data_IF_512604919527
#
_entry.id   IF_512604919527
#
_cell.length_a   1.000
_cell.length_b   1.000
_cell.length_c   1.000
_cell.angle_alpha   90.00
_cell.angle_beta   90.00
_cell.angle_gamma   90.00
#
_symmetry.space_group_name_H-M   'P 1'
#
loop_
_entity.id
_entity.type
_entity.pdbx_description
1 polymer ?
#
# COMPACT_ATOMS: atom_id res chain seq x y z
N UNK A 1 -12.67 9.39 -10.38
CA UNK A 1 -12.20 8.29 -10.05
C UNK A 1 -12.58 7.58 -9.29
N UNK A 2 -12.42 8.31 -7.67
CA UNK A 2 -13.25 7.76 -6.26
C UNK A 2 -14.47 7.72 -5.98
N UNK A 3 -15.18 7.92 -7.15
CA UNK A 3 -17.10 7.71 -7.07
C UNK A 3 -16.95 6.12 -7.52
N UNK A 4 -15.97 5.86 -8.87
CA UNK A 4 -16.31 4.78 -9.42
C UNK A 4 -15.48 3.56 -8.68
N UNK A 5 -13.97 3.99 -8.09
CA UNK A 5 -13.79 2.67 -7.29
C UNK A 5 -14.71 2.48 -6.18
N UNK A 6 -15.69 3.69 -5.42
CA UNK A 6 -16.02 3.00 -3.68
C UNK A 6 -17.41 2.79 -4.40
N UNK A 7 -17.97 2.67 -5.46
CA UNK A 7 -19.08 1.74 -6.29
C UNK A 7 -18.44 0.49 -6.36
N UNK A 8 -17.15 0.30 -7.14
CA UNK A 8 -16.91 -1.42 -7.58
C UNK A 8 -16.81 -2.33 -6.11
N UNK A 9 -15.95 -1.53 -4.76
CA UNK A 9 -15.76 -2.09 -3.88
C UNK A 9 -16.85 -2.36 -3.19
N UNK A 10 -17.90 -1.76 -2.95
CA UNK A 10 -19.39 -2.02 -2.80
C UNK A 10 -20.08 -2.70 -3.46
N UNK A 11 -19.86 -2.86 -4.88
CA UNK A 11 -20.82 -3.78 -5.88
C UNK A 11 -19.72 -5.07 -5.59
N UNK A 12 -18.51 -5.18 -4.66
CA UNK A 12 -17.61 -6.25 -5.10
C UNK A 12 -18.15 -7.41 -3.68
N UNK A 13 -18.22 -6.11 -2.96
CA UNK A 13 -18.65 -6.79 -1.16
C UNK A 13 -19.99 -7.21 -1.14
N UNK A 14 -20.92 -6.59 -1.81
CA UNK A 14 -22.61 -6.65 -1.54
C UNK A 14 -22.85 -8.05 -1.82
N UNK A 15 -22.28 -7.98 -3.74
CA UNK A 15 -22.58 -9.39 -4.39
C UNK A 15 -21.69 -10.65 -3.86
N UNK A 16 -20.36 -10.39 -3.32
CA UNK A 16 -19.56 -11.86 -2.50
C UNK A 16 -20.80 -11.90 -1.44
N UNK A 17 -21.03 -11.02 -0.35
CA UNK A 17 -21.95 -11.49 0.69
C UNK A 17 -23.01 -11.88 0.19
N UNK A 18 -24.05 -11.80 -1.07
CA UNK A 18 -24.93 -12.54 -1.25
C UNK A 18 -24.85 -13.29 -1.95
N UNK A 19 -23.35 -13.81 -2.70
CA UNK A 19 -23.11 -15.31 -3.34
C UNK A 19 -22.89 -16.01 -1.90
N UNK A 20 -22.10 -15.70 -1.09
CA UNK A 20 -21.34 -16.83 0.30
C UNK A 20 -23.08 -17.29 0.71
N UNK A 21 -23.79 -16.34 0.77
CA UNK A 21 -25.41 -16.82 1.56
C UNK A 21 -25.98 -17.51 0.60
N UNK A 22 -26.03 -17.01 -0.72
CA UNK A 22 -27.00 -18.05 -1.41
C UNK A 22 -26.55 -19.41 -1.70
N UNK A 23 -24.91 -19.34 -1.60
CA UNK A 23 -24.51 -20.57 -1.61
C UNK A 23 -24.42 -21.42 0.07
N UNK A 24 -24.50 -21.02 0.49
CA UNK A 24 -25.20 -21.34 1.95
C UNK A 24 -26.61 -21.93 1.95
N UNK A 25 -27.22 -21.36 1.37
CA UNK A 25 -29.27 -21.70 1.20
C UNK A 25 -29.28 -22.50 0.35
N UNK A 26 -28.52 -22.53 -0.90
CA UNK A 26 -28.61 -24.08 -1.71
C UNK A 26 -28.08 -25.23 -0.99
N UNK A 27 -26.84 -24.81 -0.16
CA UNK A 27 -26.46 -26.14 0.49
C UNK A 27 -27.09 -27.04 1.11
N UNK A 28 -27.65 -26.04 2.24
CA UNK A 28 -29.18 -26.84 3.34
C UNK A 28 -30.16 -26.74 1.97
N UNK A 29 -30.63 -26.89 1.13
CA UNK A 29 -32.02 -27.00 0.95
C UNK A 29 -32.07 -27.47 0.01
N UNK A 30 -31.05 -27.60 -1.00
CA UNK A 30 -30.50 -28.38 -2.18
C UNK A 30 -31.83 -27.77 -3.31
N UNK A 31 -31.98 -26.47 -3.29
CA UNK A 31 -32.99 -25.85 -4.61
C UNK A 31 -31.78 -25.37 -5.53
N UNK A 32 -31.70 -25.89 -6.82
CA UNK A 32 -31.24 -25.64 -7.69
C UNK A 32 -31.64 -23.88 -8.38
N UNK A 33 -32.91 -23.26 -8.15
CA UNK A 33 -32.84 -22.28 -8.70
C UNK A 33 -32.05 -21.23 -7.99
N UNK A 34 -31.54 -21.32 -6.70
CA UNK A 34 -30.96 -20.67 -5.87
C UNK A 34 -29.43 -21.04 -6.30
N UNK A 35 -29.23 -22.17 -6.33
CA UNK A 35 -28.13 -22.10 -6.87
C UNK A 35 -27.47 -21.28 -8.02
N UNK A 36 -28.31 -21.52 -9.00
CA UNK A 36 -28.56 -20.60 -10.02
C UNK A 36 -28.23 -18.95 -10.00
N UNK A 37 -28.87 -18.74 -8.62
CA UNK A 37 -28.78 -17.16 -8.49
C UNK A 37 -28.09 -16.90 -7.70
N UNK A 38 -26.78 -17.69 -7.36
CA UNK A 38 -25.68 -17.74 -6.31
C UNK A 38 -24.57 -17.87 -7.69
N UNK A 39 -24.48 -18.17 -8.73
CA UNK A 39 -23.71 -18.33 -10.18
C UNK A 39 -23.53 -17.26 -10.26
N UNK A 40 -25.28 -16.61 -10.95
CA UNK A 40 -25.66 -15.35 -11.95
C UNK A 40 -24.80 -14.11 -10.83
N UNK A 41 -24.82 -14.67 -9.59
CA UNK A 41 -24.47 -13.13 -8.72
C UNK A 41 -22.99 -12.71 -8.88
N UNK A 42 -21.82 -14.15 -8.67
CA UNK A 42 -20.71 -14.37 -9.01
C UNK A 42 -20.27 -13.65 -10.40
N UNK A 43 -20.83 -14.38 -11.49
CA UNK A 43 -20.52 -14.21 -12.84
C UNK A 43 -21.04 -12.16 -13.32
N UNK A 44 -22.04 -11.66 -13.02
CA UNK A 44 -22.55 -10.68 -13.25
C UNK A 44 -22.08 -9.39 -12.29
N UNK A 45 -21.69 -9.90 -10.83
CA UNK A 45 -20.99 -8.52 -10.17
C UNK A 45 -19.64 -8.97 -9.07
N UNK A 46 -19.54 -10.23 -8.43
CA UNK A 46 -18.05 -10.32 -7.84
C UNK A 46 -16.97 -11.04 -8.56
N UNK A 47 -17.16 -11.54 -9.59
CA UNK A 47 -16.02 -12.10 -10.29
C UNK A 47 -15.61 -10.84 -11.27
N UNK A 48 -16.41 -9.96 -12.13
CA UNK A 48 -16.15 -8.68 -12.64
C UNK A 48 -15.88 -7.60 -11.65
N UNK A 49 -16.29 -7.15 -10.84
CA UNK A 49 -15.78 -6.12 -9.74
C UNK A 49 -14.33 -6.98 -9.09
N UNK A 50 -14.04 -8.24 -8.89
CA UNK A 50 -12.92 -8.27 -8.63
C UNK A 50 -11.90 -8.53 -9.73
N UNK A 51 -12.17 -8.38 -10.91
CA UNK A 51 -11.23 -7.82 -12.44
C UNK A 51 -10.64 -6.84 -12.40
N UNK A 52 -11.86 -5.70 -12.14
CA UNK A 52 -11.48 -4.57 -12.13
C UNK A 52 -10.62 -4.11 -10.80
N UNK A 53 -10.42 -4.90 -9.67
CA UNK A 53 -9.96 -4.62 -8.93
C UNK A 53 -8.48 -5.09 -8.64
N UNK A 54 -8.08 -6.24 -10.39
CA UNK A 54 -6.77 -6.71 -9.85
C UNK A 54 -5.48 -5.19 -9.89
N UNK A 55 -5.44 -3.94 -9.85
CA UNK A 55 -4.25 -3.46 -10.34
C UNK A 55 -4.48 -2.84 -8.80
N UNK A 56 -4.83 -3.05 -7.57
CA UNK A 56 -4.93 -2.19 -6.45
C UNK A 56 -4.40 -3.66 -5.78
N UNK A 57 -4.25 -5.03 -5.97
CA UNK A 57 -3.28 -5.81 -4.72
C UNK A 57 -1.87 -5.09 -4.65
N UNK A 58 -1.60 -6.08 -3.33
CA UNK A 58 -0.51 -5.30 -2.47
C UNK A 58 0.38 -6.74 -2.57
N UNK A 59 2.08 -6.14 -2.42
CA UNK A 59 2.80 -7.53 -2.21
C UNK A 59 4.16 -7.38 -4.04
N UNK A 60 4.51 -8.30 -3.80
CA UNK A 60 5.24 -8.82 -5.23
C UNK A 60 4.03 -9.18 -6.26
N UNK A 61 4.06 -7.41 -7.32
CA UNK A 61 3.27 -7.64 -8.51
C UNK A 61 3.33 -8.83 -9.58
N UNK A 62 4.76 -9.38 -9.64
CA UNK A 62 5.37 -10.41 -10.29
C UNK A 62 3.75 -12.03 -9.66
N UNK A 63 4.05 -11.85 -8.61
CA UNK A 63 3.64 -13.20 -8.17
C UNK A 63 1.92 -13.01 -7.99
N UNK A 64 2.03 -11.70 -7.05
CA UNK A 64 0.03 -11.52 -7.16
C UNK A 64 -0.97 -11.55 -7.52
N UNK A 65 -0.35 -10.64 -8.93
CA UNK A 65 -1.30 -10.41 -9.05
C UNK A 65 -1.62 -11.38 -10.54
N UNK A 66 -0.79 -12.18 -10.86
CA UNK A 66 -0.98 -13.74 -11.55
C UNK A 66 -1.71 -14.49 -10.55
N UNK A 67 -1.37 -14.59 -9.46
CA UNK A 67 -2.47 -15.79 -8.48
C UNK A 67 -3.57 -15.21 -8.27
N UNK A 68 -4.05 -14.09 -8.52
CA UNK A 68 -5.27 -13.37 -8.26
C UNK A 68 -6.04 -13.30 -9.50
N UNK A 69 -5.04 -13.27 -10.53
CA UNK A 69 -5.95 -13.62 -12.35
C UNK A 69 -6.60 -15.20 -12.12
N UNK A 70 -5.21 -16.09 -11.35
CA UNK A 70 -6.16 -17.53 -11.77
C UNK A 70 -6.99 -17.51 -10.69
N UNK A 71 -7.08 -17.15 -9.75
CA UNK A 71 -7.90 -17.50 -8.28
C UNK A 71 -9.03 -17.01 -8.94
N UNK A 72 -9.32 -15.59 -10.02
CA UNK A 72 -11.25 -15.08 -9.89
C UNK A 72 -11.04 -15.63 -11.05
N UNK A 73 -10.33 -16.13 -12.22
CA UNK A 73 -10.33 -17.39 -13.21
C UNK A 73 -10.75 -18.52 -13.21
N UNK A 74 -10.50 -19.47 -11.99
CA UNK A 74 -10.68 -20.10 -11.51
C UNK A 74 -12.38 -20.35 -11.05
N UNK A 75 -12.41 -19.13 -10.18
CA UNK A 75 -14.09 -18.77 -9.73
C UNK A 75 -14.97 -18.66 -11.00
N UNK A 76 -14.50 -17.54 -11.82
CA UNK A 76 -15.56 -17.98 -13.08
C UNK A 76 -15.97 -19.27 -14.04
N UNK A 77 -14.83 -20.18 -13.95
CA UNK A 77 -14.87 -21.40 -14.45
C UNK A 77 -15.75 -22.13 -13.39
N UNK A 78 -15.71 -22.14 -12.36
CA UNK A 78 -16.47 -23.08 -11.41
C UNK A 78 -18.23 -22.50 -11.13
N UNK A 79 -18.31 -21.07 -11.19
CA UNK A 79 -19.39 -20.19 -11.37
C UNK A 79 -20.21 -20.52 -12.85
N UNK A 80 -19.45 -21.08 -13.82
CA UNK A 80 -20.04 -21.15 -15.06
C UNK A 80 -20.89 -22.86 -15.27
N UNK A 81 -19.82 -23.40 -14.61
CA UNK A 81 -20.50 -24.75 -14.20
C UNK A 81 -21.49 -25.03 -13.49
N UNK A 82 -21.51 -24.53 -12.31
CA UNK A 82 -22.77 -24.45 -11.18
C UNK A 82 -23.60 -23.78 -12.03
N UNK A 83 -23.45 -22.91 -12.79
CA UNK A 83 -25.13 -22.36 -13.57
C UNK A 83 -25.60 -23.31 -14.60
N UNK A 84 -24.46 -23.91 -15.53
CA UNK A 84 -25.15 -24.89 -16.01
C UNK A 84 -25.66 -26.24 -15.44
N UNK A 85 -24.75 -26.61 -14.40
CA UNK A 85 -25.07 -27.97 -13.47
C UNK A 85 -25.45 -27.51 -12.15
N UNK A 86 -26.56 -26.74 -12.22
CA UNK A 86 -27.13 -26.00 -10.54
C UNK A 86 -27.42 -27.41 -9.77
N UNK A 87 -27.43 -28.78 -10.29
CA UNK A 87 -27.95 -29.73 -9.12
C UNK A 87 -26.73 -30.40 -8.53
N UNK A 88 -25.00 -30.09 -9.31
CA UNK A 88 -24.06 -30.38 -9.21
C UNK A 88 -23.52 -29.52 -7.41
N UNK A 89 -23.17 -30.82 -6.37
CA UNK A 89 -23.12 -30.30 -4.85
C UNK A 89 -21.37 -29.92 -5.63
N UNK A 90 -20.80 -30.62 -6.16
CA UNK A 90 -19.17 -30.89 -6.74
C UNK A 90 -18.93 -29.24 -6.99
N UNK A 91 -19.96 -28.51 -7.71
CA UNK A 91 -19.40 -27.25 -8.38
C UNK A 91 -20.13 -26.27 -7.87
N UNK A 92 -21.03 -26.55 -6.59
CA UNK A 92 -21.65 -25.33 -5.47
C UNK A 92 -20.02 -25.67 -4.63
N UNK A 93 -19.91 -26.45 -4.12
CA UNK A 93 -18.44 -26.79 -3.12
C UNK A 93 -17.02 -26.23 -3.68
N UNK A 94 -17.19 -25.83 -5.21
CA UNK A 94 -15.94 -25.89 -5.58
C UNK A 94 -15.67 -24.36 -6.08
N UNK A 95 -16.97 -23.71 -6.11
CA UNK A 95 -17.41 -22.48 -5.99
C UNK A 95 -17.19 -21.69 -5.16
N UNK A 96 -17.52 -22.50 -4.16
CA UNK A 96 -18.00 -21.85 -2.45
C UNK A 96 -16.10 -21.94 -2.16
N UNK A 97 -15.41 -23.04 -2.30
CA UNK A 97 -14.25 -22.87 -1.58
C UNK A 97 -13.38 -21.73 -2.35
N UNK A 98 -13.54 -21.71 -3.77
CA UNK A 98 -12.37 -21.11 -4.41
C UNK A 98 -12.79 -19.09 -3.86
N UNK A 99 -14.49 -18.81 -3.51
CA UNK A 99 -14.59 -17.65 -3.09
C UNK A 99 -13.78 -17.28 -1.94
N UNK A 100 -13.60 -18.78 -1.13
CA UNK A 100 -13.31 -18.24 0.64
C UNK A 100 -11.45 -18.27 0.31
N UNK A 101 -10.67 -18.03 -0.86
CA UNK A 101 -9.74 -18.45 -1.13
C UNK A 101 -8.52 -16.95 0.30
N UNK A 102 -9.71 -15.74 -0.33
CA UNK A 102 -9.09 -14.55 0.68
C UNK A 102 -9.32 -15.21 2.33
N UNK A 103 -10.39 -15.59 2.29
CA UNK A 103 -10.53 -16.17 3.96
C UNK A 103 -9.39 -16.55 4.24
N UNK A 104 -8.38 -17.71 3.93
CA UNK A 104 -7.34 -18.40 4.11
C UNK A 104 -6.14 -17.20 4.30
N UNK A 105 -6.23 -16.40 2.75
CA UNK A 105 -5.18 -15.65 2.70
C UNK A 105 -4.79 -14.11 4.51
N UNK A 106 -6.33 -14.42 4.92
CA UNK A 106 -6.51 -13.47 6.62
C UNK A 106 -5.89 -14.49 7.35
N UNK A 107 -6.78 -15.56 7.12
CA UNK A 107 -5.92 -16.60 8.60
C UNK A 107 -4.53 -16.45 8.64
N UNK A 108 -3.85 -16.84 7.17
CA UNK A 108 -2.54 -17.14 7.36
C UNK A 108 -2.06 -15.88 7.59
N UNK A 109 -2.44 -14.80 7.52
CA UNK A 109 -1.71 -13.49 7.56
C UNK A 109 -1.32 -13.27 9.11
N UNK A 110 -2.53 -13.32 9.95
CA UNK A 110 -2.71 -13.24 11.28
C UNK A 110 -1.69 -14.45 11.69
N UNK A 111 -2.08 -15.15 11.33
CA UNK A 111 -1.07 -16.79 11.99
C UNK A 111 0.24 -16.52 11.53
N UNK A 112 1.00 -15.79 11.14
CA UNK A 112 2.75 -15.93 10.17
C UNK A 112 2.83 -14.27 10.56
N UNK A 113 1.93 -13.57 11.09
CA UNK A 113 2.04 -12.23 12.10
C UNK A 113 2.41 -12.54 13.51
N UNK A 114 1.55 -13.43 13.88
CA UNK A 114 1.82 -13.87 15.60
C UNK A 114 3.45 -14.06 15.72
N UNK A 115 3.67 -15.35 14.60
CA UNK A 115 4.99 -16.11 15.44
C UNK A 115 5.92 -15.37 14.36
N UNK A 116 5.34 -14.19 13.85
CA UNK A 116 6.83 -13.19 13.54
C UNK A 116 7.52 -13.96 12.47
N UNK A 117 6.87 -14.64 11.47
CA UNK A 117 7.29 -14.82 10.00
C UNK A 117 7.28 -14.40 8.69
N UNK A 118 8.24 -14.38 8.17
CA UNK A 118 7.70 -13.62 6.72
C UNK A 118 7.71 -12.18 7.13
N UNK A 119 7.82 -11.18 7.67
CA UNK A 119 8.09 -9.67 7.93
C UNK A 119 7.76 -8.85 6.79
N UNK A 120 8.53 -9.28 5.96
CA UNK A 120 9.15 -8.19 4.71
C UNK A 120 8.17 -8.71 3.64
N UNK A 121 7.92 -9.65 3.47
CA UNK A 121 7.07 -10.40 2.20
C UNK A 121 5.81 -11.42 2.91
N UNK A 122 5.33 -10.72 3.89
CA UNK A 122 4.20 -11.34 4.59
C UNK A 122 2.89 -11.82 3.23
N UNK A 123 2.60 -10.74 2.94
CA UNK A 123 1.14 -10.09 2.16
C UNK A 123 1.36 -11.59 0.98
N UNK A 124 2.72 -11.59 0.26
CA UNK A 124 2.76 -12.42 -1.15
C UNK A 124 3.09 -13.65 -0.65
N UNK A 125 3.38 -14.45 0.44
CA UNK A 125 3.48 -15.77 1.18
C UNK A 125 2.47 -16.16 1.46
N UNK A 126 1.90 -15.22 2.36
CA UNK A 126 0.19 -15.64 2.92
C UNK A 126 -0.74 -15.84 1.50
N UNK A 127 -0.92 -15.35 0.74
CA UNK A 127 -1.01 -15.13 -0.52
C UNK A 127 -1.55 -16.37 -1.40
N UNK A 128 0.07 -16.69 -1.70
CA UNK A 128 0.42 -17.94 -2.18
C UNK A 128 0.48 -18.94 -1.19
N UNK A 129 0.34 -19.63 -0.10
CA UNK A 129 0.26 -20.42 0.79
C UNK A 129 -1.40 -20.57 0.57
N UNK A 130 -2.21 -19.65 0.82
CA UNK A 130 -3.81 -19.69 0.38
C UNK A 130 -3.68 -20.21 -0.42
N UNK A 131 -3.39 -19.92 -1.71
CA UNK A 131 -4.22 -20.80 -3.28
C UNK A 131 -2.95 -22.41 -2.94
N UNK A 132 -2.12 -22.31 -2.74
CA UNK A 132 -1.59 -23.65 -2.37
C UNK A 132 -1.98 -24.87 -1.94
N UNK A 133 -2.89 -24.27 -0.93
CA UNK A 133 -4.18 -25.25 0.10
C UNK A 133 -5.03 -25.47 -0.68
N UNK A 134 -5.90 -24.16 -1.22
CA UNK A 134 -7.11 -24.14 -1.84
C UNK A 134 -7.13 -24.86 -3.05
N UNK A 135 -6.40 -24.84 -3.66
CA UNK A 135 -6.34 -24.95 -4.94
C UNK A 135 -6.61 -26.60 -5.61
N UNK A 136 -5.72 -27.42 -4.37
CA UNK A 136 -5.83 -28.78 -4.85
C UNK A 136 -6.93 -29.33 -4.66
N UNK A 137 -8.16 -28.76 -3.57
CA UNK A 137 -9.44 -29.17 -3.41
C UNK A 137 -10.29 -28.85 -4.01
N UNK A 138 -10.05 -27.60 -4.97
CA UNK A 138 -11.26 -27.88 -6.34
C UNK A 138 -10.45 -28.52 -7.66
N UNK A 139 -9.04 -28.57 -8.27
CA UNK A 139 -8.28 -29.25 -9.30
C UNK A 139 -8.12 -30.83 -8.91
N UNK A 140 -8.16 -30.84 -7.85
CA UNK A 140 -6.91 -31.84 -7.56
C UNK A 140 -5.48 -31.94 -7.09
N UNK A 141 -4.33 -32.62 -7.35
CA UNK A 141 -2.98 -32.82 -6.69
C UNK A 141 -2.64 -31.64 -7.45
N UNK A 142 -2.96 -31.99 -8.96
CA UNK A 142 -2.54 -31.02 -10.28
C UNK A 142 -2.32 -29.64 -10.36
N UNK A 143 -3.70 -29.17 -9.49
CA UNK A 143 -3.80 -27.58 -9.29
C UNK A 143 -2.60 -26.65 -8.88
N UNK A 144 -1.77 -27.42 -8.15
CA UNK A 144 -0.35 -26.35 -7.52
C UNK A 144 0.69 -26.54 -9.21
N UNK A 145 0.70 -27.78 -9.83
CA UNK A 145 1.34 -27.37 -11.22
C UNK A 145 1.01 -26.69 -11.95
N UNK A 146 -0.36 -26.56 -12.52
CA UNK A 146 -0.81 -25.87 -13.06
C UNK A 146 -0.99 -24.39 -12.83
N UNK A 147 -1.17 -23.70 -11.20
CA UNK A 147 -0.90 -22.48 -10.62
C UNK A 147 0.27 -21.99 -10.85
N UNK A 148 1.54 -22.86 -10.48
CA UNK A 148 2.67 -22.35 -10.53
C UNK A 148 2.86 -22.05 -12.33
N UNK A 149 2.61 -23.34 -12.96
CA UNK A 149 3.22 -23.23 -14.05
C UNK A 149 2.29 -21.86 -14.97
N UNK A 150 1.18 -21.45 -14.18
CA UNK A 150 0.76 -20.37 -14.47
C UNK A 150 1.26 -19.11 -13.93
N UNK A 151 1.54 -18.79 -13.21
CA UNK A 151 2.39 -17.75 -12.27
C UNK A 151 3.64 -17.77 -13.67
N UNK A 152 4.73 -18.88 -13.23
CA UNK A 152 5.89 -18.31 -14.01
C UNK A 152 5.50 -18.19 -15.41
N UNK A 153 4.63 -18.58 -16.37
CA UNK A 153 4.66 -17.95 -17.55
C UNK A 153 4.14 -16.93 -17.71
N UNK A 154 3.12 -16.46 -16.84
CA UNK A 154 2.88 -14.75 -16.90
C UNK A 154 3.93 -13.69 -16.77
N UNK A 155 4.83 -14.62 -16.06
CA UNK A 155 5.82 -13.43 -15.47
C UNK A 155 7.11 -13.58 -16.81
N UNK A 156 7.29 -14.56 -17.16
CA UNK A 156 8.03 -15.02 -18.37
C UNK A 156 7.30 -14.25 -19.52
N UNK A 157 6.09 -14.49 -20.00
CA UNK A 157 5.87 -13.45 -20.93
C UNK A 157 5.81 -12.16 -20.61
N UNK A 158 5.75 -11.44 -19.18
CA UNK A 158 5.66 -10.16 -19.24
C UNK A 158 7.12 -9.49 -19.17
N UNK A 159 7.90 -10.19 -18.92
CA UNK A 159 9.51 -9.93 -19.12
C UNK A 159 9.58 -9.69 -20.50
N UNK A 160 9.32 -10.80 -21.54
CA UNK A 160 9.49 -11.18 -22.94
C UNK A 160 8.66 -10.31 -23.83
N UNK A 161 7.53 -9.65 -23.42
CA UNK A 161 6.66 -9.27 -24.28
C UNK A 161 7.34 -7.83 -23.96
N UNK A 162 7.43 -7.59 -22.57
CA UNK A 162 7.48 -5.67 -21.95
C UNK A 162 9.28 -5.46 -22.13
N UNK A 163 9.39 -5.97 -21.93
CA UNK A 163 11.33 -5.96 -22.03
C UNK A 163 11.38 -4.81 -20.70
N UNK A 164 10.65 -5.28 -19.26
CA UNK A 164 11.00 -3.97 -18.65
C UNK A 164 12.64 -3.07 -18.27
N UNK A 165 12.45 -1.97 -18.10
CA UNK A 165 13.93 -1.16 -17.34
C UNK A 165 14.35 -1.82 -15.99
N UNK A 166 15.00 -1.56 -15.67
CA UNK A 166 15.49 -2.11 -14.21
C UNK A 166 14.95 -1.93 -13.26
N UNK A 167 14.23 -0.60 -12.65
CA UNK A 167 12.83 0.42 -12.02
C UNK A 167 12.01 -0.24 -12.42
N UNK A 168 11.13 -0.83 -13.64
CA UNK A 168 9.78 -0.91 -13.57
C UNK A 168 10.29 -2.50 -13.45
N UNK A 169 11.53 -3.49 -13.38
CA UNK A 169 11.59 -4.52 -12.50
C UNK A 169 11.56 -4.65 -11.39
N UNK A 170 11.97 -4.04 -10.78
CA UNK A 170 12.39 -3.86 -9.12
C UNK A 170 10.67 -3.32 -8.28
N UNK A 171 9.83 -2.97 -9.51
CA UNK A 171 8.57 -2.56 -8.87
C UNK A 171 7.57 -3.33 -9.27
N UNK A 172 7.93 -4.58 -10.25
CA UNK A 172 6.98 -5.62 -10.23
C UNK A 172 7.62 -6.88 -9.53
N UNK A 173 8.81 -6.64 -9.32
CA UNK A 173 9.16 -8.18 -8.50
C UNK A 173 9.40 -8.11 -6.88
N UNK A 174 9.69 -6.84 -6.61
CA UNK A 174 9.66 -6.83 -4.95
C UNK A 174 8.64 -6.69 -4.05
N UNK A 175 8.03 -6.81 -3.14
CA UNK A 175 7.39 -6.85 -2.09
C UNK A 175 7.02 -4.90 -1.63
N UNK A 176 5.95 -4.70 -2.41
CA UNK A 176 5.71 -3.44 -1.47
C UNK A 176 4.01 -4.05 -0.67
N UNK A 177 4.36 -3.80 1.14
CA UNK A 177 3.32 -4.10 1.83
C UNK A 177 3.10 -2.28 1.70
N UNK A 178 3.71 -1.58 1.39
CA UNK A 178 3.56 0.11 1.27
C UNK A 178 5.33 0.98 0.92
N UNK A 179 5.16 1.93 0.03
CA UNK A 179 5.85 2.26 -0.20
C UNK A 179 6.17 2.99 0.77
N UNK A 180 7.48 2.97 1.96
CA UNK A 180 7.86 3.52 2.64
C UNK A 180 8.56 4.61 1.89
N UNK A 181 8.45 6.09 1.80
CA UNK A 181 8.92 7.38 1.34
C UNK A 181 10.10 7.39 1.42
N UNK A 182 11.52 6.76 2.13
CA UNK A 182 12.60 6.33 2.41
C UNK A 182 12.99 5.49 2.91
N UNK A 183 13.75 4.23 2.49
CA UNK A 183 14.48 3.21 3.46
C UNK A 183 14.82 3.56 4.43
N UNK A 184 14.77 3.53 5.93
CA UNK A 184 15.49 4.21 6.96
C UNK A 184 16.43 3.57 7.05
N UNK A 185 17.14 2.30 7.05
CA UNK A 185 18.29 1.74 6.96
C UNK A 185 19.28 2.03 6.00
N UNK A 186 18.90 2.86 4.59
CA UNK A 186 19.63 3.46 4.08
C UNK A 186 19.71 4.69 4.19
N UNK A 187 18.73 5.81 4.33
CA UNK A 187 19.13 6.71 5.32
C UNK A 187 20.23 6.65 6.22
N UNK A 188 19.80 6.38 7.29
CA UNK A 188 20.87 6.20 8.46
C UNK A 188 22.36 5.51 7.87
N UNK A 189 22.30 4.80 7.18
CA UNK A 189 23.85 4.67 6.71
C UNK A 189 24.14 5.44 5.58
N UNK A 190 23.62 5.96 4.83
CA UNK A 190 24.11 6.77 4.11
C UNK A 190 24.25 8.46 5.16
N UNK A 191 23.56 8.66 5.54
CA UNK A 191 24.15 9.68 6.94
C UNK A 191 25.52 9.49 7.32
N UNK A 192 25.60 8.23 8.08
CA UNK A 192 27.22 7.82 8.34
C UNK A 192 28.01 7.72 7.73
N UNK A 193 27.57 7.28 6.54
CA UNK A 193 29.16 7.49 5.39
C UNK A 193 29.49 9.16 5.35
N UNK A 194 28.47 9.62 4.47
CA UNK A 194 28.91 11.24 4.39
C UNK A 194 29.11 11.99 5.78
N UNK A 195 28.59 12.00 6.64
CA UNK A 195 29.35 12.21 7.71
C UNK A 195 31.01 11.65 8.42
N UNK A 196 31.16 10.92 7.61
CA UNK A 196 32.68 10.06 7.82
C UNK A 196 33.05 10.78 6.52
N UNK A 197 32.56 10.96 5.70
CA UNK A 197 33.13 11.54 4.50
C UNK A 197 33.46 13.73 5.00
N UNK A 198 33.06 14.01 5.39
CA UNK A 198 32.09 15.21 5.98
C UNK A 198 33.43 15.97 7.12
N UNK A 199 34.29 14.59 7.69
CA UNK A 199 35.29 15.19 8.94
C UNK A 199 34.64 15.41 9.81
N UNK A 200 33.35 14.59 10.14
CA UNK A 200 32.55 15.64 10.98
C UNK A 200 33.02 15.44 12.30
N UNK A 201 33.75 16.35 13.49
CA UNK A 201 34.59 15.98 14.51
C UNK A 201 33.99 15.32 15.56
N UNK A 202 33.98 14.52 15.89
CA UNK A 202 33.58 13.60 17.36
C UNK A 202 33.45 14.72 18.29
N UNK A 203 32.85 15.99 18.36
CA UNK A 203 32.52 16.64 19.51
C UNK A 203 31.66 17.99 19.10
N UNK A 204 30.27 17.81 19.37
CA UNK A 204 29.57 19.05 19.91
C UNK A 204 28.16 18.15 19.47
N UNK A 205 27.37 18.64 20.64
CA UNK A 205 25.43 18.23 19.82
C UNK A 205 25.43 19.20 18.99
N UNK A 206 25.84 18.92 17.77
CA UNK A 206 25.46 19.42 16.34
C UNK A 206 23.94 19.76 16.42
N UNK A 207 23.25 20.62 16.52
CA UNK A 207 21.77 20.71 16.06
C UNK A 207 21.24 20.09 14.54
N UNK A 208 20.44 19.79 14.41
CA UNK A 208 20.00 18.84 13.47
C UNK A 208 20.10 19.68 12.27
N UNK A 209 19.90 21.00 12.33
CA UNK A 209 19.55 21.78 10.77
C UNK A 209 21.15 21.97 10.47
N UNK A 210 22.22 21.52 11.90
CA UNK A 210 23.79 22.31 11.34
C UNK A 210 23.88 21.16 10.61
N UNK A 211 23.66 19.27 11.03
CA UNK A 211 24.21 18.50 10.18
C UNK A 211 23.47 18.98 8.75
N UNK A 212 21.97 18.77 8.35
CA UNK A 212 21.16 19.29 7.42
C UNK A 212 22.08 20.23 6.33
N UNK A 213 22.16 21.33 6.89
CA UNK A 213 23.10 22.14 6.10
C UNK A 213 24.50 22.18 5.66
N UNK A 214 25.59 21.01 6.17
CA UNK A 214 26.54 20.08 6.41
C UNK A 214 26.17 19.46 4.99
N UNK A 215 25.15 18.63 4.85
CA UNK A 215 24.84 17.60 4.04
C UNK A 215 24.79 18.62 2.59
N UNK A 216 23.68 19.63 3.06
CA UNK A 216 23.42 20.40 1.89
C UNK A 216 24.23 21.36 0.94
N UNK A 217 25.91 21.77 1.70
CA UNK A 217 26.63 22.16 1.28
C UNK A 217 27.91 21.01 0.39
N UNK A 218 27.25 19.68 0.58
CA UNK A 218 28.03 18.95 0.48
C UNK A 218 27.50 18.15 -1.00
N UNK A 219 25.82 18.50 -0.95
CA UNK A 219 24.80 18.66 -2.42
C UNK A 219 25.46 19.80 -3.39
N UNK A 220 25.58 20.82 -2.95
CA UNK A 220 25.70 22.23 -3.59
C UNK A 220 27.13 22.12 -3.69
N UNK A 221 27.25 21.39 -5.13
CA UNK A 221 28.38 20.94 -5.98
C UNK A 221 28.86 22.41 -6.21
N UNK A 222 28.51 23.02 -6.82
CA UNK A 222 28.54 24.84 -7.57
C UNK A 222 28.73 25.92 -6.69
N UNK A 223 28.18 25.53 -5.37
CA UNK A 223 28.09 26.24 -4.25
C UNK A 223 27.41 27.60 -5.01
N UNK A 224 25.95 27.37 -5.50
CA UNK A 224 25.29 28.37 -5.94
C UNK A 224 24.56 28.90 -4.79
N UNK A 225 24.30 27.95 -3.09
CA UNK A 225 23.14 28.38 -2.80
C UNK A 225 22.38 27.86 -2.95
N UNK A 226 21.83 26.90 -3.88
CA UNK A 226 20.34 26.15 -4.44
C UNK A 226 21.35 24.43 -4.47
N UNK A 227 20.07 23.64 -4.43
CA UNK A 227 20.70 22.66 -5.14
C UNK A 227 19.16 22.28 -6.36
N UNK A 228 20.02 21.64 -7.80
CA UNK A 228 19.59 21.84 -8.83
C UNK A 228 18.84 20.69 -8.79
N UNK A 229 18.13 20.27 -9.89
CA UNK A 229 17.61 18.97 -10.40
C UNK A 229 18.55 17.62 -10.49
N UNK A 230 19.97 18.18 -11.22
CA UNK A 230 20.85 17.13 -11.24
C UNK A 230 20.94 16.57 -9.74
N UNK A 231 21.32 17.34 -8.95
CA UNK A 231 21.92 16.97 -7.90
C UNK A 231 21.29 16.44 -6.57
N UNK A 232 19.60 16.85 -6.73
CA UNK A 232 18.51 16.47 -6.28
C UNK A 232 18.08 14.94 -6.64
N UNK A 233 18.67 14.86 -7.90
CA UNK A 233 17.78 13.96 -8.88
C UNK A 233 18.89 12.04 -8.19
N UNK A 234 20.59 12.67 -7.97
CA UNK A 234 21.35 11.95 -7.71
C UNK A 234 21.06 11.37 -5.85
N UNK A 235 20.82 12.61 -5.18
CA UNK A 235 20.52 12.60 -3.85
C UNK A 235 19.11 11.40 -3.69
N UNK A 236 18.24 11.56 -4.15
CA UNK A 236 16.72 10.63 -4.11
C UNK A 236 17.26 9.46 -4.71
N UNK A 237 18.31 9.07 -5.81
CA UNK A 237 18.48 7.63 -5.80
C UNK A 237 19.17 7.03 -5.59
N UNK A 238 19.88 7.47 -4.42
CA UNK A 238 21.30 7.37 -3.46
C UNK A 238 20.32 6.58 -2.04
N UNK A 239 18.90 7.86 -2.01
CA UNK A 239 18.33 7.44 -0.82
C UNK A 239 17.10 6.33 -1.30
N UNK A 240 17.01 5.68 -2.40
CA UNK A 240 15.84 5.16 -2.99
C UNK A 240 14.58 5.69 -2.63
N UNK A 241 14.22 7.13 -2.73
CA UNK A 241 13.05 7.58 -2.60
C UNK A 241 11.77 7.44 -3.24
N UNK A 242 10.76 7.02 -2.84
CA UNK A 242 9.65 6.44 -3.63
C UNK A 242 9.63 7.35 -5.07
N UNK A 243 9.29 7.17 -6.17
CA UNK A 243 9.26 7.63 -7.54
C UNK A 243 7.96 8.65 -7.59
N UNK A 244 7.10 7.98 -6.64
CA UNK A 244 5.86 8.73 -6.63
C UNK A 244 5.92 10.60 -6.39
N UNK A 245 6.58 10.46 -5.11
CA UNK A 245 7.31 11.53 -4.28
C UNK A 245 8.30 12.52 -5.08
N UNK A 246 9.22 11.81 -5.80
CA UNK A 246 10.35 12.35 -6.60
C UNK A 246 9.65 13.33 -7.79
N UNK A 247 8.68 12.39 -9.07
CA UNK A 247 8.25 13.15 -9.28
C UNK A 247 6.64 14.37 -9.46
N UNK A 248 6.76 14.13 -7.67
CA UNK A 248 5.39 14.82 -7.51
C UNK A 248 6.61 16.75 -7.33
N UNK A 249 7.45 16.15 -6.32
CA UNK A 249 8.86 17.05 -5.48
C UNK A 249 9.05 18.20 -7.19
N UNK A 250 9.51 17.45 -7.86
CA UNK A 250 10.31 17.83 -8.95
C UNK A 250 8.99 18.72 -9.55
N UNK A 251 7.78 18.71 -9.95
CA UNK A 251 6.31 19.30 -10.53
C UNK A 251 6.22 20.32 -9.34
N UNK A 252 6.86 20.64 -7.74
CA UNK A 252 6.29 21.48 -7.29
C UNK A 252 7.56 22.73 -7.32
N UNK A 253 8.96 21.63 -7.18
CA UNK A 253 9.95 22.19 -7.47
C UNK A 253 10.78 23.35 -9.32
N UNK A 254 9.33 24.21 -9.19
CA UNK A 254 9.06 24.02 -10.84
C UNK A 254 10.12 25.21 -11.42
N UNK A 255 10.86 25.56 -10.50
CA UNK A 255 12.03 26.76 -10.78
C UNK A 255 13.22 26.43 -10.54
N UNK A 256 13.91 24.73 -10.61
CA UNK A 256 14.64 24.00 -11.07
C UNK A 256 15.56 23.72 -9.52
N UNK A 257 15.43 25.19 -8.69
CA UNK A 257 16.54 25.25 -7.72
C UNK A 257 16.36 24.90 -6.16
N UNK A 258 16.15 24.11 -5.37
CA UNK A 258 16.03 23.88 -3.90
C UNK A 258 17.06 24.66 -3.14
N UNK A 259 16.26 25.73 -2.54
CA UNK A 259 16.93 26.45 -1.29
C UNK A 259 16.88 25.74 -0.13
N UNK A 260 17.78 26.20 1.09
CA UNK A 260 18.12 25.13 1.99
C UNK A 260 17.15 25.03 2.63
N UNK A 261 16.44 26.14 3.17
CA UNK A 261 14.97 25.88 3.61
C UNK A 261 13.54 24.80 3.62
N UNK A 262 13.66 25.15 1.97
CA UNK A 262 12.75 23.59 1.39
C UNK A 262 13.91 22.51 1.22
N UNK A 263 15.09 22.34 1.39
CA UNK A 263 15.87 21.19 1.42
C UNK A 263 15.66 20.64 2.63
N UNK A 264 15.49 21.50 3.76
CA UNK A 264 15.34 20.78 4.68
C UNK A 264 14.14 20.68 5.32
N UNK A 265 12.95 21.17 5.39
CA UNK A 265 11.98 21.41 5.36
C UNK A 265 11.36 20.20 4.95
N UNK A 266 11.48 19.42 3.20
CA UNK A 266 10.70 19.14 2.31
C UNK A 266 11.34 17.42 1.96
N UNK A 267 13.21 17.69 2.45
CA UNK A 267 14.04 16.54 1.69
C UNK A 267 14.47 15.78 2.98
N UNK A 268 14.99 16.93 3.86
CA UNK A 268 16.20 16.47 5.24
C UNK A 268 15.10 15.52 6.12
N UNK A 269 13.91 15.88 6.49
CA UNK A 269 13.07 15.32 7.64
C UNK A 269 12.11 14.25 6.97
N UNK A 270 12.39 13.99 5.37
CA UNK A 270 12.12 12.68 5.26
C UNK A 270 12.74 11.48 5.75
N UNK A 271 14.03 11.60 6.10
CA UNK A 271 14.88 10.50 6.70
C UNK A 271 14.63 10.26 8.37
N UNK A 272 14.06 11.55 8.86
CA UNK A 272 13.75 11.83 10.62
C UNK A 272 12.90 10.68 10.81
N UNK A 273 13.27 9.62 11.74
CA UNK A 273 12.45 9.09 12.65
C UNK A 273 11.45 9.70 13.08
N UNK A 274 10.05 9.64 13.61
CA UNK A 274 9.61 10.17 14.23
C UNK A 274 10.29 9.97 15.93
N UNK A 275 11.42 10.61 16.49
CA UNK A 275 11.71 10.18 17.51
C UNK A 275 10.41 10.92 19.08
N UNK A 276 9.35 11.33 18.80
CA UNK A 276 8.47 11.32 19.43
C UNK A 276 7.82 10.04 20.06
N UNK A 277 8.31 9.75 21.03
CA UNK A 277 7.83 8.53 21.67
C UNK A 277 6.06 8.98 22.27
N UNK A 278 5.63 8.09 21.23
CA UNK A 278 3.93 8.05 21.29
C UNK A 278 3.95 7.52 22.92
N UNK A 279 4.13 8.74 23.98
CA UNK A 279 4.02 8.54 25.60
C UNK A 279 2.28 8.12 25.62
N UNK A 280 1.72 6.82 25.86
CA UNK A 280 0.48 6.25 26.02
C UNK A 280 -0.48 6.83 27.22
N UNK A 281 -0.50 7.75 26.55
CA UNK A 281 -1.92 8.50 27.62
C UNK A 281 -2.81 8.38 26.68
N UNK A 282 -3.89 7.39 26.91
CA UNK A 282 -4.70 6.80 25.53
C UNK A 282 -6.16 8.29 25.65
N UNK A 283 -5.70 8.57 24.41
CA UNK A 283 -6.42 10.36 23.78
C UNK A 283 -7.76 9.54 23.34
N UNK A 284 -8.66 9.33 24.04
CA UNK A 284 -9.94 9.56 23.91
C UNK A 284 -10.93 10.40 23.37
N UNK A 285 -10.86 11.50 22.94
CA UNK A 285 -11.03 12.51 22.38
C UNK A 285 -10.49 12.89 20.72
N UNK A 286 -11.83 12.54 19.97
CA UNK A 286 -11.76 12.77 18.30
C UNK A 286 -10.46 14.18 17.98
N UNK A 287 -10.40 14.97 18.99
CA UNK A 287 -10.42 16.12 18.42
C UNK A 287 -8.79 16.18 18.85
N UNK A 288 -8.44 15.64 20.19
CA UNK A 288 -7.08 15.51 20.47
C UNK A 288 -6.13 14.44 19.71
N UNK A 289 -7.17 13.52 19.20
CA UNK A 289 -6.01 11.87 18.36
C UNK A 289 -6.02 13.03 16.69
N UNK A 290 -6.89 13.76 16.33
CA UNK A 290 -7.00 14.65 14.99
C UNK A 290 -5.87 15.81 15.27
N UNK A 291 -5.49 16.16 16.43
CA UNK A 291 -4.34 17.42 16.78
C UNK A 291 -3.06 16.52 17.27
N UNK A 292 -2.87 15.60 17.56
CA UNK A 292 -1.59 15.02 17.72
C UNK A 292 -1.32 14.27 16.23
N UNK A 293 -2.15 13.81 15.48
CA UNK A 293 -1.84 13.59 13.99
C UNK A 293 -1.33 14.71 13.00
N UNK A 294 -1.93 15.65 13.67
CA UNK A 294 -1.65 17.08 12.75
C UNK A 294 -0.36 17.75 13.23
N UNK A 295 -0.21 17.69 14.60
CA UNK A 295 1.43 18.48 15.10
C UNK A 295 1.88 17.43 14.49
N UNK A 296 2.19 15.99 14.34
CA UNK A 296 2.67 15.03 13.57
C UNK A 296 3.17 15.69 12.37
N UNK A 297 2.72 16.28 11.55
CA UNK A 297 2.78 16.11 10.08
C UNK A 297 2.84 17.54 9.77
N UNK A 298 2.97 18.64 10.24
CA UNK A 298 3.14 19.96 10.56
C UNK A 298 4.55 20.08 11.39
N UNK A 299 5.24 19.70 10.38
CA UNK A 299 6.82 19.43 11.27
C UNK A 299 7.70 20.07 11.48
N UNK A 300 7.10 21.84 10.07
CA UNK A 300 8.02 23.00 10.39
C UNK A 300 7.06 23.73 11.60
N UNK A 301 6.11 23.71 12.24
CA UNK A 301 4.98 23.78 13.33
C UNK A 301 4.59 25.05 12.52
N UNK A 302 4.42 25.21 11.89
CA UNK A 302 3.85 26.87 10.88
C UNK A 302 2.41 26.46 11.25
N UNK A 303 1.85 25.64 12.12
CA UNK A 303 0.11 25.57 12.22
C UNK A 303 -0.56 25.34 11.40
N UNK A 304 0.20 24.81 9.91
CA UNK A 304 -1.15 24.69 8.94
C UNK A 304 -0.10 23.35 8.43
N UNK A 305 -0.77 22.23 7.79
CA UNK A 305 -0.35 21.26 7.10
C UNK A 305 -0.42 21.39 5.21
N UNK A 306 0.93 21.76 5.13
CA UNK A 306 0.89 21.99 3.43
C UNK A 306 0.83 20.71 2.67
N UNK A 307 0.66 21.09 1.39
CA UNK A 307 0.44 20.19 0.24
C UNK A 307 1.19 19.16 0.47
N UNK A 308 2.66 19.23 0.56
CA UNK A 308 3.72 18.57 0.58
C UNK A 308 3.49 17.60 1.96
N UNK A 309 3.47 18.10 2.67
CA UNK A 309 3.10 17.26 4.14
C UNK A 309 2.01 16.35 4.04
N UNK A 310 0.97 16.71 3.53
CA UNK A 310 -0.43 15.73 3.28
C UNK A 310 0.50 15.13 2.08
N UNK A 311 0.64 15.00 1.31
CA UNK A 311 1.33 14.29 0.08
C UNK A 311 2.60 13.09 0.67
N UNK A 312 3.16 13.56 1.77
CA UNK A 312 4.33 12.55 2.07
C UNK A 312 3.64 11.52 2.76
N UNK A 313 2.79 12.07 3.69
CA UNK A 313 1.56 11.25 4.45
C UNK A 313 0.48 10.02 3.86
N UNK A 314 0.19 10.77 2.46
CA UNK A 314 -0.72 9.82 1.08
C UNK A 314 -0.03 8.72 1.12
N UNK A 315 1.07 9.18 0.21
CA UNK A 315 2.41 8.49 -1.02
C UNK A 315 2.54 7.11 0.84
N UNK A 316 3.12 7.91 1.75
CA UNK A 316 3.70 7.31 3.02
C UNK A 316 2.67 5.67 2.97
N UNK A 317 1.22 5.80 2.96
CA UNK A 317 0.43 5.10 3.48
C UNK A 317 -0.71 4.44 1.93
N UNK A 318 0.24 4.68 0.44
CA UNK A 318 0.26 3.65 -0.63
C UNK A 318 -1.14 4.38 -0.90
N UNK A 319 -1.73 5.45 -1.04
CA UNK A 319 -2.42 5.57 -1.81
C UNK A 319 -1.68 6.08 -3.80
N UNK A 320 -2.14 5.95 -4.44
CA UNK A 320 -1.86 6.08 -5.86
C UNK A 320 -1.29 7.91 -6.25
N UNK A 321 -0.24 7.93 -7.16
CA UNK A 321 -0.03 9.21 -7.64
C UNK A 321 -0.98 9.67 -8.18
N UNK A 322 -1.89 9.18 -9.41
CA UNK A 322 -2.78 9.91 -9.39
C UNK A 322 -4.18 9.95 -8.52
N UNK A 323 -4.08 9.33 -7.66
CA UNK A 323 -5.47 9.40 -6.81
C UNK A 323 -4.88 11.03 -5.51
N UNK A 324 -4.04 11.32 -5.76
CA UNK A 324 -3.42 12.16 -4.55
C UNK A 324 -4.00 13.65 -4.74
N UNK A 325 -3.51 13.57 -6.25
CA UNK A 325 -4.10 14.87 -7.49
C UNK A 325 -5.28 15.62 -7.02
N UNK A 326 -6.21 13.86 -6.62
CA UNK A 326 -7.69 14.57 -6.86
C UNK A 326 -8.15 14.37 -5.83
N UNK A 327 -7.82 14.44 -4.66
CA UNK A 327 -7.72 14.56 -3.23
C UNK A 327 -7.53 15.90 -2.93
N UNK A 328 -6.38 16.70 -3.15
CA UNK A 328 -5.63 17.54 -3.16
C UNK A 328 -6.37 18.61 -4.25
N UNK A 329 -7.33 18.62 -4.82
CA UNK A 329 -7.38 19.42 -5.63
C UNK A 329 -9.21 20.38 -5.42
N UNK A 330 -9.68 19.57 -3.99
CA UNK A 330 -10.61 20.04 -3.33
C UNK A 330 -9.95 21.44 -2.47
N UNK A 331 -9.41 22.02 -2.53
CA UNK A 331 -8.60 23.03 -1.39
C UNK A 331 -8.35 24.17 -2.37
N UNK A 332 -8.33 25.45 -1.72
CA UNK A 332 -8.31 26.51 -2.43
C UNK A 332 -7.27 27.28 -2.34
N UNK A 333 -6.70 26.98 -0.90
CA UNK A 333 -5.42 27.57 -0.30
C UNK A 333 -4.13 26.78 -0.06
N UNK A 334 -4.39 25.31 -0.32
CA UNK A 334 -3.44 24.55 -0.50
C UNK A 334 -2.60 24.43 1.33
N UNK A 335 -3.28 24.96 2.29
CA UNK A 335 -2.78 24.36 3.70
C UNK A 335 -3.31 24.56 4.41
N UNK A 336 -3.88 23.34 5.00
CA UNK A 336 -4.94 23.04 6.10
C UNK A 336 -4.73 23.60 7.58
N UNK A 337 -5.68 24.09 7.78
CA UNK A 337 -5.63 24.77 8.82
C UNK A 337 -6.03 23.59 9.90
N UNK A 338 -6.24 23.99 11.59
CA UNK A 338 -6.31 22.42 12.26
C UNK A 338 -7.75 21.96 12.08
N UNK A 339 -8.68 23.42 11.96
CA UNK A 339 -9.93 22.81 11.58
C UNK A 339 -10.24 21.99 10.43
N UNK A 340 -9.46 22.40 9.62
CA UNK A 340 -10.33 22.01 8.13
C UNK A 340 -9.56 20.45 8.19
N UNK A 341 -8.46 20.33 8.62
CA UNK A 341 -7.81 18.79 9.19
C UNK A 341 -8.88 18.23 9.72
N UNK A 342 -9.38 18.62 10.64
CA UNK A 342 -10.04 18.00 11.77
C UNK A 342 -11.58 17.26 11.29
N UNK A 343 -12.19 18.31 10.21
CA UNK A 343 -13.46 17.85 9.75
C UNK A 343 -13.58 17.40 8.33
N UNK A 344 -12.48 18.12 7.27
CA UNK A 344 -12.34 17.75 5.67
C UNK A 344 -11.60 16.47 5.84
N UNK A 345 -10.47 16.37 7.10
CA UNK A 345 -9.19 15.27 6.30
C UNK A 345 -10.01 13.82 7.49
N UNK A 346 -11.13 13.86 8.12
CA UNK A 346 -11.54 13.13 8.95
C UNK A 346 -10.73 11.41 8.90
N UNK A 347 -11.44 11.20 7.36
CA UNK A 347 -11.18 9.88 7.70
C UNK A 347 -9.78 9.80 7.33
N UNK A 348 -8.49 10.75 7.19
CA UNK A 348 -7.33 10.44 6.52
C UNK A 348 -6.21 10.65 8.54
N UNK A 349 -6.94 11.08 9.40
CA UNK A 349 -6.55 11.77 10.61
C UNK A 349 -6.75 10.43 11.25
N UNK A 350 -7.63 9.92 11.29
CA UNK A 350 -8.46 9.07 11.74
C UNK A 350 -7.71 7.36 11.98
N UNK A 351 -7.41 7.40 10.47
CA UNK A 351 -6.54 6.20 10.04
C UNK A 351 -5.28 6.34 10.87
N UNK A 352 -4.99 7.61 10.48
CA UNK A 352 -3.65 8.02 10.72
C UNK A 352 -3.15 7.42 12.37
N UNK A 353 -3.66 7.87 13.20
CA UNK A 353 -3.72 7.96 14.64
C UNK A 353 -3.88 6.74 15.37
N UNK A 354 -4.57 5.55 14.26
CA UNK A 354 -4.98 4.08 14.61
C UNK A 354 -3.41 3.47 14.62
N UNK A 355 -3.39 3.76 13.04
CA UNK A 355 -1.84 2.95 12.71
C UNK A 355 -0.29 3.71 13.80
N UNK A 356 -0.39 4.64 13.74
CA UNK A 356 0.56 5.39 14.25
C UNK A 356 0.63 4.31 15.90
N UNK A 357 -0.55 4.50 16.77
CA UNK A 357 -0.65 4.09 17.71
C UNK A 357 -0.14 2.29 17.78
N UNK A 358 -0.53 1.95 16.57
CA UNK A 358 -0.06 0.14 16.65
C UNK A 358 1.17 0.06 16.70
N UNK A 359 1.77 1.34 15.76
CA UNK A 359 3.37 1.04 15.48
C UNK A 359 4.34 1.57 16.81
N UNK A 360 3.55 2.16 17.59
CA UNK A 360 4.53 2.44 18.99
C UNK A 360 4.44 1.72 19.72
N UNK A 361 3.56 0.63 19.60
CA UNK A 361 3.14 -0.10 20.73
C UNK A 361 4.07 -1.61 21.36
N UNK A 362 5.10 -1.49 20.43
CA UNK A 362 6.02 -2.97 19.67
C UNK A 362 5.18 -3.78 19.26
N UNK A 363 4.05 -3.97 19.21
CA UNK A 363 3.31 -4.74 18.85
C UNK A 363 3.07 -4.44 17.31
N UNK A 364 3.78 -4.63 16.75
CA UNK A 364 4.40 -4.63 15.25
C UNK A 364 3.68 -6.48 14.77
N UNK A 365 2.45 -6.05 14.64
CA UNK A 365 1.72 -7.29 13.89
C UNK A 365 0.68 -6.56 12.68
N UNK A 366 0.06 -5.61 12.96
CA UNK A 366 -0.77 -5.00 11.78
C UNK A 366 -1.19 -3.48 11.91
N UNK A 367 -0.50 -3.22 11.13
CA UNK A 367 -1.35 -1.57 10.03
C UNK A 367 -2.50 -1.92 9.45
N UNK A 368 -3.72 -1.41 10.58
CA UNK A 368 -5.02 -1.46 9.83
C UNK A 368 -4.99 -0.87 7.97
N UNK A 369 -5.55 -2.03 7.54
CA UNK A 369 -5.96 -1.20 6.01
C UNK A 369 -7.30 -0.72 5.94
N UNK A 370 -7.03 0.13 4.72
CA UNK A 370 -8.84 0.88 4.61
C UNK A 370 -9.26 0.07 4.19
N UNK A 371 -9.38 -1.07 3.95
CA UNK A 371 -10.84 -2.15 4.02
C UNK A 371 -11.05 -3.24 4.80
N UNK A 372 -10.66 -2.21 6.37
CA UNK A 372 -10.96 -3.41 7.34
C UNK A 372 -12.49 -2.78 7.85
N UNK A 373 -13.11 -2.93 7.55
CA UNK A 373 -14.81 -2.65 7.98
C UNK A 373 -15.12 -4.08 7.39
#
# INVERSE_FOLDING_TARGET
MLLQRRIAIYVHISSGVLEFITCWLTFCTGNTYIARAAALVAILGHIPSAYYQTSIVFGAKALIVAAYLFAISLHLFCALNLFFQSDSVYWLLNMFLVHNVYVWCRILYAFFGFIGLFKDTRYTITSWTAALILFPAVLGVSANVLFLGYVAGSVFLYLFIVQPDKQQRDLFLCERSRDLLVNTEIYEHWIKDKSRLAKISKKAETNDQENAKEIFDLLDADKSGYIDGEELNQLLEEWKVADAFIKRFSRWSKKGDVAFDDFYKHIWRLGEKSKDHFEENQIREAKEKARFVFDYLDQDHSGYIDVIELQKLLIQWGLPDNEVDAYLATDDDKRFSFDEFYHNVKPIWDFAYENMRDANSGTITEILHPHSN
#
